data_IF_001183139931
#
_entry.id   IF_001183139931
#
_cell.length_a   1.000
_cell.length_b   1.000
_cell.length_c   1.000
_cell.angle_alpha   90.00
_cell.angle_beta   90.00
_cell.angle_gamma   90.00
#
_symmetry.space_group_name_H-M   'P 1'
#
loop_
_entity.id
_entity.type
_entity.pdbx_description
1 polymer ?
#
# COMPACT_ATOMS: atom_id res chain seq x y z
N UNK A 1 -1.87 -37.26 1.96
CA UNK A 1 -1.04 -35.84 1.78
C UNK A 1 -1.54 -34.67 1.62
N UNK A 2 -1.29 -33.61 2.78
CA UNK A 2 -2.10 -32.39 3.32
C UNK A 2 -2.22 -31.88 1.87
N UNK A 3 -3.60 -31.17 1.83
CA UNK A 3 -4.14 -30.28 0.26
C UNK A 3 -3.08 -29.04 0.45
N UNK A 4 -2.13 -28.81 -0.43
CA UNK A 4 -1.70 -27.74 -0.66
C UNK A 4 -2.75 -26.54 -1.52
N UNK A 5 -2.70 -25.60 -1.06
CA UNK A 5 -3.55 -24.01 -1.69
C UNK A 5 -2.48 -22.69 -1.79
N UNK A 6 -2.99 -22.17 -2.61
CA UNK A 6 -2.40 -20.94 -3.27
C UNK A 6 -2.57 -19.95 -2.39
N UNK A 7 -2.20 -18.58 -2.43
CA UNK A 7 -1.90 -17.65 -1.32
C UNK A 7 -3.90 -16.94 -1.40
N UNK A 8 -4.03 -16.90 -2.99
CA UNK A 8 -5.43 -16.46 -3.17
C UNK A 8 -6.16 -17.29 -2.30
N UNK A 9 -6.24 -18.45 -2.62
CA UNK A 9 -7.12 -19.84 -1.78
C UNK A 9 -6.66 -19.22 -0.57
N UNK A 10 -5.84 -19.34 0.19
CA UNK A 10 -5.61 -18.92 1.16
C UNK A 10 -6.47 -17.54 1.49
N UNK A 11 -6.24 -16.51 1.03
CA UNK A 11 -7.28 -14.84 1.26
C UNK A 11 -8.40 -15.49 1.26
N UNK A 12 -9.16 -16.34 0.63
CA UNK A 12 -10.62 -16.50 0.57
C UNK A 12 -10.93 -17.10 2.13
N UNK A 13 -10.25 -18.05 2.12
CA UNK A 13 -10.20 -19.01 3.56
C UNK A 13 -10.41 -18.63 5.40
N UNK A 14 -9.44 -17.02 4.71
CA UNK A 14 -9.50 -16.22 5.89
C UNK A 14 -10.81 -15.06 5.81
N UNK A 15 -11.06 -14.67 4.66
CA UNK A 15 -12.31 -14.14 4.66
C UNK A 15 -13.25 -14.68 5.19
N UNK A 16 -13.40 -15.61 4.76
CA UNK A 16 -14.60 -16.81 4.90
C UNK A 16 -14.73 -17.32 6.87
N UNK A 17 -13.55 -17.62 7.02
CA UNK A 17 -13.22 -17.56 8.27
C UNK A 17 -13.14 -15.83 9.57
N UNK A 18 -13.39 -15.11 8.72
CA UNK A 18 -13.78 -13.47 9.40
C UNK A 18 -15.71 -13.53 9.55
N UNK A 19 -16.25 -13.98 8.41
CA UNK A 19 -17.31 -13.83 8.08
C UNK A 19 -18.46 -15.03 8.79
N UNK A 20 -17.39 -16.22 9.53
CA UNK A 20 -18.08 -17.16 10.66
C UNK A 20 -18.59 -18.25 9.09
N UNK A 21 -18.17 -18.21 8.34
CA UNK A 21 -18.44 -19.30 7.00
C UNK A 21 -17.96 -20.67 7.20
N UNK A 22 -16.23 -20.67 7.80
CA UNK A 22 -15.25 -21.63 8.03
C UNK A 22 -14.68 -21.14 9.34
N UNK A 23 -14.05 -22.50 10.07
CA UNK A 23 -13.67 -22.39 10.88
C UNK A 23 -12.10 -23.68 10.76
N UNK A 24 -11.02 -22.74 11.34
CA UNK A 24 -9.79 -23.21 11.06
C UNK A 24 -8.55 -22.61 11.90
N UNK A 25 -7.55 -23.11 12.10
CA UNK A 25 -6.36 -22.63 13.19
C UNK A 25 -5.33 -22.60 11.89
N UNK A 26 -4.69 -21.23 12.08
CA UNK A 26 -3.23 -21.01 11.08
C UNK A 26 -1.82 -21.04 12.26
N UNK A 27 -1.46 -22.15 11.89
CA UNK A 27 -0.28 -22.61 12.11
C UNK A 27 0.92 -22.14 11.74
N UNK A 28 2.28 -21.05 12.73
CA UNK A 28 3.05 -20.54 11.97
C UNK A 28 4.41 -21.02 12.09
N UNK A 29 5.21 -21.87 11.49
CA UNK A 29 6.10 -22.42 11.75
C UNK A 29 7.71 -21.80 11.81
N UNK A 30 7.75 -20.28 11.44
CA UNK A 30 9.09 -19.71 11.58
C UNK A 30 8.99 -19.36 12.96
N UNK A 31 10.56 -18.89 12.69
CA UNK A 31 11.10 -18.40 13.87
C UNK A 31 10.59 -17.23 14.85
N UNK A 32 10.04 -17.71 16.00
CA UNK A 32 9.54 -16.69 17.17
C UNK A 32 9.79 -15.45 16.88
N UNK A 33 11.14 -14.75 16.08
CA UNK A 33 11.63 -13.51 15.63
C UNK A 33 10.41 -13.16 14.60
N UNK A 34 10.84 -13.92 13.87
CA UNK A 34 10.16 -13.91 12.35
C UNK A 34 8.66 -13.54 12.61
N UNK A 35 7.96 -14.23 13.31
CA UNK A 35 6.81 -14.65 14.03
C UNK A 35 6.57 -13.12 14.69
N UNK A 36 6.71 -12.40 15.83
CA UNK A 36 6.86 -11.18 15.86
C UNK A 36 6.59 -10.05 15.51
N UNK A 37 7.59 -10.32 14.47
CA UNK A 37 8.11 -9.20 13.58
C UNK A 37 6.89 -8.83 12.74
N UNK A 38 5.93 -10.07 11.79
CA UNK A 38 4.97 -9.65 10.97
C UNK A 38 4.47 -11.00 10.79
N UNK A 39 2.96 -11.57 11.25
CA UNK A 39 2.29 -12.86 11.03
C UNK A 39 0.64 -12.46 10.52
N UNK A 40 0.07 -13.90 10.13
CA UNK A 40 -1.21 -13.24 9.93
C UNK A 40 -1.92 -13.25 10.46
N UNK A 41 -2.83 -12.55 10.81
CA UNK A 41 -4.09 -12.25 11.82
C UNK A 41 -4.47 -13.57 12.41
N UNK A 42 -4.71 -13.38 13.98
CA UNK A 42 -5.20 -15.05 14.61
C UNK A 42 -4.23 -16.02 14.75
N UNK A 43 -2.77 -15.91 14.09
CA UNK A 43 -2.48 -16.95 13.76
C UNK A 43 -1.20 -17.90 14.86
N UNK A 44 -1.43 -19.02 15.17
CA UNK A 44 -0.98 -19.68 16.32
C UNK A 44 0.59 -19.91 15.91
N UNK A 45 1.79 -19.62 16.52
CA UNK A 45 2.62 -19.65 16.29
C UNK A 45 3.07 -21.55 16.94
N UNK A 46 4.39 -22.00 16.51
CA UNK A 46 4.71 -23.44 16.59
C UNK A 46 5.61 -23.96 15.84
N UNK A 47 6.87 -23.42 16.90
CA UNK A 47 8.44 -23.37 15.77
C UNK A 47 8.78 -25.34 15.37
N UNK A 48 8.55 -25.21 13.77
CA UNK A 48 9.31 -26.48 13.33
C UNK A 48 10.15 -26.43 12.54
N UNK A 49 11.24 -27.13 11.96
CA UNK A 49 12.03 -26.93 10.70
C UNK A 49 12.53 -28.49 10.78
N UNK A 50 12.33 -28.58 9.60
CA UNK A 50 12.59 -30.18 8.68
C UNK A 50 14.04 -30.63 9.77
N UNK A 51 13.87 -32.20 9.76
CA UNK A 51 14.73 -32.80 10.45
C UNK A 51 14.75 -32.30 12.10
N UNK A 52 14.07 -32.01 12.64
CA UNK A 52 13.63 -31.66 13.98
C UNK A 52 12.09 -32.60 14.28
N UNK A 53 12.53 -33.74 15.45
CA UNK A 53 11.27 -34.53 15.87
C UNK A 53 10.15 -33.78 16.38
N UNK A 54 9.20 -34.17 15.79
CA UNK A 54 7.32 -33.86 15.89
C UNK A 54 7.28 -34.19 16.93
N UNK A 55 7.06 -33.85 18.24
CA UNK A 55 5.80 -34.29 19.25
C UNK A 55 4.65 -33.63 19.21
N UNK A 56 4.06 -34.72 19.13
CA UNK A 56 2.33 -33.91 18.77
C UNK A 56 1.76 -33.62 20.20
N UNK A 57 2.10 -33.85 21.28
CA UNK A 57 1.78 -34.17 22.70
C UNK A 57 2.31 -32.83 23.10
N UNK A 58 3.75 -32.40 22.66
CA UNK A 58 4.07 -30.79 22.37
C UNK A 58 3.00 -30.19 22.24
N UNK A 59 2.95 -30.08 20.77
CA UNK A 59 2.31 -29.45 19.53
C UNK A 59 0.53 -29.15 20.49
N UNK A 60 0.06 -30.14 20.81
CA UNK A 60 -1.91 -29.79 21.65
C UNK A 60 -1.38 -29.08 22.59
N UNK A 61 -0.57 -29.30 23.40
CA UNK A 61 -0.44 -28.39 24.87
C UNK A 61 0.02 -26.99 24.28
N UNK A 62 0.94 -26.85 23.42
CA UNK A 62 1.26 -25.70 23.20
C UNK A 62 0.36 -24.51 22.31
N UNK A 63 -0.39 -25.42 21.59
CA UNK A 63 -0.94 -24.55 20.41
C UNK A 63 -2.81 -24.75 20.71
N UNK A 64 -2.93 -25.59 21.61
CA UNK A 64 -4.24 -26.03 22.07
C UNK A 64 -5.55 -26.77 21.04
N UNK A 65 -4.51 -26.85 19.75
CA UNK A 65 -5.33 -28.03 18.80
C UNK A 65 -5.43 -29.61 19.27
N UNK A 66 -6.48 -30.10 18.58
CA UNK A 66 -6.64 -31.37 18.84
C UNK A 66 -6.85 -31.85 16.77
N UNK A 67 -6.65 -33.34 16.67
CA UNK A 67 -6.71 -33.89 15.63
C UNK A 67 -8.66 -33.35 14.89
N UNK A 68 -9.46 -33.43 15.79
CA UNK A 68 -10.67 -32.82 15.24
C UNK A 68 -10.73 -31.40 14.39
N UNK A 69 -9.33 -30.54 14.61
CA UNK A 69 -9.16 -29.18 14.45
C UNK A 69 -8.82 -28.96 12.60
N UNK A 70 -9.22 -28.03 12.07
CA UNK A 70 -8.73 -27.89 10.99
C UNK A 70 -7.50 -26.74 10.79
N UNK A 71 -6.66 -27.31 10.18
CA UNK A 71 -5.14 -26.38 10.77
C UNK A 71 -4.62 -26.39 9.12
N UNK A 72 -4.16 -25.05 8.76
CA UNK A 72 -3.53 -24.66 7.59
C UNK A 72 -2.21 -24.09 8.22
N UNK A 73 -1.09 -24.75 7.64
CA UNK A 73 0.19 -24.48 8.31
C UNK A 73 0.93 -23.41 7.39
N UNK A 74 1.90 -22.66 7.63
CA UNK A 74 2.49 -22.00 7.16
C UNK A 74 4.03 -22.00 7.34
N UNK A 75 4.69 -21.26 6.62
CA UNK A 75 6.17 -20.71 7.09
C UNK A 75 6.47 -19.62 5.86
N UNK A 76 7.91 -20.07 5.67
CA UNK A 76 8.64 -18.52 5.08
C UNK A 76 8.57 -18.72 3.52
N UNK A 77 8.66 -19.92 2.87
CA UNK A 77 8.81 -20.57 1.62
C UNK A 77 7.67 -21.40 1.30
N UNK A 78 6.79 -21.87 2.15
CA UNK A 78 5.74 -23.56 2.16
C UNK A 78 6.92 -24.70 2.34
N UNK A 79 7.89 -24.77 2.46
CA UNK A 79 8.44 -25.75 2.27
C UNK A 79 8.67 -26.43 3.38
N UNK A 80 9.10 -25.55 5.02
CA UNK A 80 9.20 -26.34 6.20
C UNK A 80 7.17 -26.94 6.45
N UNK A 81 6.98 -25.90 6.23
CA UNK A 81 5.14 -26.20 6.56
C UNK A 81 4.41 -27.41 5.62
N UNK A 82 5.15 -27.78 4.64
CA UNK A 82 4.40 -29.16 4.08
C UNK A 82 5.09 -30.59 4.85
N UNK A 83 6.29 -30.01 4.91
CA UNK A 83 7.16 -31.53 6.08
C UNK A 83 6.21 -31.37 7.42
N UNK A 84 5.73 -30.38 7.85
CA UNK A 84 4.86 -30.48 9.24
C UNK A 84 3.99 -30.52 9.09
N UNK A 85 3.35 -30.16 7.75
CA UNK A 85 1.52 -31.25 7.67
C UNK A 85 2.21 -32.47 7.29
N UNK A 86 2.50 -32.77 7.05
CA UNK A 86 2.99 -34.44 6.65
C UNK A 86 3.29 -35.10 8.03
N UNK A 87 3.79 -34.23 9.31
CA UNK A 87 3.85 -35.11 10.45
C UNK A 87 2.35 -34.90 11.13
N UNK A 88 1.87 -33.82 10.62
CA UNK A 88 0.37 -33.66 11.21
C UNK A 88 -0.75 -34.73 11.18
N UNK A 89 -0.54 -35.04 9.59
CA UNK A 89 -1.18 -36.14 9.11
C UNK A 89 -0.93 -37.47 9.53
N UNK A 90 0.22 -37.62 10.08
CA UNK A 90 0.83 -39.01 10.71
C UNK A 90 0.28 -39.46 11.86
N UNK A 91 0.09 -37.65 12.74
CA UNK A 91 -0.19 -37.81 13.85
C UNK A 91 -2.04 -38.00 14.22
N UNK A 92 -2.33 -37.63 13.36
CA UNK A 92 -3.64 -38.04 12.95
C UNK A 92 -4.62 -36.74 12.82
N UNK A 93 -4.43 -36.15 12.42
CA UNK A 93 -4.92 -34.73 11.64
C UNK A 93 -5.42 -34.95 10.32
N UNK A 94 -6.62 -34.85 9.96
CA UNK A 94 -7.17 -34.72 8.83
C UNK A 94 -7.66 -34.16 7.96
N UNK A 95 -7.70 -32.88 8.52
CA UNK A 95 -7.84 -31.70 7.86
C UNK A 95 -6.60 -30.79 7.95
N UNK A 96 -5.40 -30.93 7.26
CA UNK A 96 -4.45 -30.51 7.15
C UNK A 96 -4.59 -29.50 5.46
N UNK A 97 -4.47 -28.16 5.90
CA UNK A 97 -3.70 -27.75 4.62
C UNK A 97 -2.25 -27.00 4.61
N UNK A 98 -1.51 -26.39 3.37
CA UNK A 98 -0.15 -25.97 3.49
C UNK A 98 -0.33 -25.02 2.67
N UNK A 99 -0.30 -23.55 2.87
CA UNK A 99 0.00 -22.46 2.22
C UNK A 99 1.18 -22.66 1.15
N UNK A 100 0.84 -22.46 -0.36
CA UNK A 100 1.53 -22.56 -1.42
C UNK A 100 2.75 -21.05 -1.24
N UNK A 101 4.02 -21.30 -1.16
CA UNK A 101 4.88 -20.42 -1.06
C UNK A 101 4.82 -19.42 0.27
N UNK A 102 3.98 -19.86 1.64
CA UNK A 102 3.91 -19.41 2.74
C UNK A 102 3.87 -18.04 2.79
N UNK A 103 4.45 -17.30 4.02
CA UNK A 103 4.62 -16.19 4.13
C UNK A 103 5.26 -15.25 2.71
N UNK A 104 5.92 -15.77 1.83
CA UNK A 104 6.30 -15.22 0.53
C UNK A 104 4.98 -14.68 -0.22
N UNK A 105 4.28 -15.88 -0.32
CA UNK A 105 3.05 -16.04 -1.12
C UNK A 105 2.21 -15.04 -0.56
N UNK A 106 2.12 -15.50 0.59
CA UNK A 106 1.34 -14.44 1.62
C UNK A 106 1.20 -12.75 1.50
N UNK A 107 2.81 -12.23 1.07
CA UNK A 107 3.10 -10.76 0.75
C UNK A 107 3.05 -10.54 -0.01
N UNK A 108 2.15 -11.26 -1.50
CA UNK A 108 1.89 -10.82 -2.99
C UNK A 108 0.26 -11.33 -3.25
N UNK A 109 -0.51 -11.23 -1.85
CA UNK A 109 -1.69 -11.11 -1.89
C UNK A 109 -2.45 -9.92 -2.39
N UNK A 110 -3.35 -9.63 -3.61
CA UNK A 110 -3.52 -8.24 -3.62
C UNK A 110 -5.49 -8.66 -3.70
N UNK A 111 -6.01 -7.56 -3.25
CA UNK A 111 -7.93 -7.38 -3.03
C UNK A 111 -7.51 -5.96 -4.25
N UNK A 112 -8.59 -6.44 -4.98
CA UNK A 112 -9.07 -4.98 -6.02
C UNK A 112 -10.75 -4.38 -5.38
N UNK A 113 -10.66 -3.12 -5.37
CA UNK A 113 -11.72 -2.67 -4.72
C UNK A 113 -12.34 -1.19 -5.18
N UNK A 114 -13.51 -1.32 -6.43
CA UNK A 114 -13.90 0.19 -6.86
C UNK A 114 -14.08 0.85 -5.90
N UNK A 115 -13.57 2.21 -5.86
CA UNK A 115 -13.73 3.60 -5.18
C UNK A 115 -14.98 4.10 -5.53
N UNK A 116 -16.06 4.29 -4.94
CA UNK A 116 -17.04 5.23 -4.90
C UNK A 116 -16.95 6.34 -5.20
N UNK A 117 -17.30 7.01 -6.04
CA UNK A 117 -17.34 8.13 -6.34
C UNK A 117 -18.69 9.20 -6.09
N UNK A 118 -18.53 10.63 -5.57
CA UNK A 118 -19.60 11.15 -6.00
C UNK A 118 -20.39 11.27 -7.59
N UNK A 119 -21.71 11.46 -7.19
CA UNK A 119 -22.55 11.65 -8.70
C UNK A 119 -21.82 13.05 -9.53
N UNK A 120 -21.29 12.22 -10.30
CA UNK A 120 -20.73 13.83 -11.53
C UNK A 120 -21.74 14.39 -12.18
N UNK A 121 -21.53 15.33 -13.36
CA UNK A 121 -22.53 15.47 -13.68
C UNK A 121 -22.69 14.99 -14.59
N UNK A 122 -23.58 15.39 -15.27
CA UNK A 122 -24.80 14.51 -16.46
C UNK A 122 -23.57 14.14 -18.11
N UNK A 123 -23.28 15.15 -18.28
CA UNK A 123 -21.92 15.30 -19.31
C UNK A 123 -20.44 15.22 -18.98
N UNK A 124 -19.98 14.48 -17.67
CA UNK A 124 -18.45 14.15 -17.40
C UNK A 124 -18.51 12.68 -18.59
N UNK A 125 -17.19 12.60 -18.13
CA UNK A 125 -16.69 11.79 -18.80
C UNK A 125 -16.47 10.12 -17.78
N UNK A 126 -17.17 8.83 -18.82
CA UNK A 126 -16.92 8.09 -17.37
C UNK A 126 -15.67 8.14 -16.74
N UNK A 127 -15.53 7.78 -15.24
CA UNK A 127 -14.22 7.68 -14.42
C UNK A 127 -14.32 6.91 -13.71
N UNK A 128 -13.26 5.49 -13.80
CA UNK A 128 -13.59 4.64 -12.62
C UNK A 128 -12.09 4.96 -11.93
N UNK A 129 -12.21 4.62 -10.58
CA UNK A 129 -11.11 4.92 -9.60
C UNK A 129 -11.34 3.23 -8.93
N UNK A 130 -10.13 2.37 -9.52
CA UNK A 130 -9.48 0.77 -8.86
C UNK A 130 -8.90 0.63 -7.21
N UNK A 131 -9.25 0.93 -6.47
CA UNK A 131 -8.08 0.38 -5.52
C UNK A 131 -7.38 -0.69 -5.75
N UNK A 132 -6.26 -0.78 -6.04
CA UNK A 132 -5.29 -2.26 -5.56
C UNK A 132 -4.53 -1.91 -4.11
N UNK A 133 -4.85 -3.17 -3.29
CA UNK A 133 -4.49 -3.40 -2.41
C UNK A 133 -3.47 -4.37 -2.24
N UNK A 134 -2.32 -4.27 -1.29
CA UNK A 134 -1.68 -4.84 -0.41
C UNK A 134 -1.63 -5.38 0.33
N UNK A 135 -2.98 -6.88 0.73
CA UNK A 135 -3.66 -6.30 1.97
C UNK A 135 -2.81 -7.02 3.08
N UNK A 136 -1.65 -7.81 2.92
CA UNK A 136 -0.50 -8.16 3.68
C UNK A 136 0.32 -7.25 4.43
N UNK A 137 0.39 -5.98 3.63
CA UNK A 137 1.06 -4.90 3.68
C UNK A 137 0.93 -3.34 3.99
N UNK A 138 -0.56 -3.38 3.66
CA UNK A 138 -1.35 -2.21 4.06
C UNK A 138 -0.94 -1.25 3.10
N UNK A 139 -0.51 -1.88 1.75
CA UNK A 139 -0.19 -0.90 0.53
C UNK A 139 -1.07 -0.72 -0.28
N UNK A 140 -1.93 0.68 -0.67
CA UNK A 140 -2.67 1.00 -1.38
C UNK A 140 -1.83 1.78 -3.10
N UNK A 141 -2.60 1.17 -4.04
CA UNK A 141 -2.30 1.96 -5.16
C UNK A 141 -3.63 2.07 -6.16
N UNK A 142 -3.65 2.43 -7.28
CA UNK A 142 -4.76 3.28 -7.85
C UNK A 142 -4.34 2.48 -9.70
N UNK A 143 -5.24 2.28 -10.26
CA UNK A 143 -6.01 2.33 -11.53
C UNK A 143 -7.29 3.28 -11.67
N UNK A 144 -6.99 4.43 -12.43
CA UNK A 144 -7.25 5.38 -12.97
C UNK A 144 -8.25 5.42 -14.23
N UNK A 145 -9.12 5.12 -14.68
CA UNK A 145 -9.75 4.51 -15.94
C UNK A 145 -10.82 5.51 -16.52
N UNK A 146 -10.49 6.43 -17.28
CA UNK A 146 -11.42 7.34 -18.48
C UNK A 146 -11.31 6.63 -19.65
N UNK A 147 -11.99 7.68 -19.96
CA UNK A 147 -12.76 7.20 -21.65
C UNK A 147 -14.21 8.10 -21.95
N UNK A 148 -14.72 7.49 -22.76
CA UNK A 148 -15.92 7.67 -23.49
C UNK A 148 -16.75 6.85 -23.84
N UNK A 149 -17.88 7.52 -23.39
CA UNK A 149 -19.34 6.69 -23.99
C UNK A 149 -19.53 5.44 -25.28
N UNK A 150 -19.06 4.35 -25.34
CA UNK A 150 -19.37 3.74 -26.72
C UNK A 150 -19.77 3.89 -27.69
N UNK A 151 -19.94 5.04 -28.62
CA UNK A 151 -21.17 5.41 -29.76
C UNK A 151 -20.88 7.35 -29.59
N UNK A 152 -20.21 7.99 -28.97
CA UNK A 152 -19.80 9.19 -29.17
C UNK A 152 -19.21 9.40 -30.13
N UNK A 153 -19.67 9.99 -31.16
CA UNK A 153 -18.84 10.87 -32.35
C UNK A 153 -17.76 10.46 -32.22
N UNK A 154 -16.56 10.29 -33.13
CA UNK A 154 -15.07 10.33 -33.03
C UNK A 154 -14.57 12.34 -33.36
N UNK A 155 -15.04 12.88 -32.28
CA UNK A 155 -14.96 14.32 -31.95
C UNK A 155 -13.54 14.17 -31.20
N UNK A 156 -12.47 14.69 -31.93
CA UNK A 156 -11.11 14.63 -31.18
C UNK A 156 -11.54 15.94 -30.37
N UNK A 157 -11.28 15.61 -29.23
CA UNK A 157 -11.01 17.09 -28.56
C UNK A 157 -10.03 17.86 -29.14
N UNK A 158 -10.40 19.11 -28.87
CA UNK A 158 -9.78 20.43 -29.62
C UNK A 158 -8.80 20.62 -29.47
N UNK A 159 -7.29 20.22 -29.82
CA UNK A 159 -5.65 20.43 -29.06
C UNK A 159 -6.26 21.80 -27.97
N UNK A 160 -5.94 21.18 -26.44
CA UNK A 160 -5.69 22.23 -25.32
C UNK A 160 -4.24 22.67 -25.86
N UNK A 161 -4.51 24.11 -25.18
CA UNK A 161 -2.83 24.32 -25.16
C UNK A 161 -1.92 23.81 -25.08
N UNK A 162 -0.57 24.09 -26.05
CA UNK A 162 0.67 23.52 -26.05
C UNK A 162 1.58 22.67 -24.35
N UNK A 163 0.48 23.11 -23.07
CA UNK A 163 0.83 22.93 -21.99
C UNK A 163 0.17 21.81 -21.45
N UNK A 164 -0.85 20.69 -21.92
CA UNK A 164 -1.05 19.49 -21.00
C UNK A 164 -0.53 18.24 -21.66
N UNK A 165 -0.13 17.73 -21.34
CA UNK A 165 0.62 16.32 -21.68
C UNK A 165 -0.43 15.22 -21.61
N UNK A 166 -1.22 15.31 -22.87
CA UNK A 166 -1.96 14.06 -23.27
C UNK A 166 -1.47 12.62 -22.69
N UNK A 167 -2.09 11.49 -21.88
CA UNK A 167 -1.82 10.49 -21.81
C UNK A 167 -2.70 9.69 -22.57
N UNK A 168 -2.75 10.30 -23.92
CA UNK A 168 -3.26 9.20 -25.11
C UNK A 168 -2.35 8.87 -26.05
N UNK A 169 -1.50 7.67 -25.52
CA UNK A 169 -0.93 7.09 -26.15
C UNK A 169 -2.20 6.42 -27.39
N UNK A 170 -1.45 5.90 -28.34
CA UNK A 170 -2.38 4.98 -29.39
C UNK A 170 -3.34 4.16 -29.25
N UNK A 171 -4.52 4.79 -28.33
CA UNK A 171 -5.06 3.26 -28.00
C UNK A 171 -4.76 2.24 -28.73
N UNK A 172 -4.43 1.24 -28.16
CA UNK A 172 -4.44 -0.46 -29.00
C UNK A 172 -6.02 -0.48 -30.08
N UNK A 173 -7.20 0.24 -29.92
CA UNK A 173 -7.98 0.10 -29.93
C UNK A 173 -8.91 0.05 -28.58
N UNK A 174 -8.50 0.29 -27.74
CA UNK A 174 -10.10 0.47 -26.67
C UNK A 174 -10.43 1.73 -26.51
N UNK A 175 -11.45 1.75 -25.74
CA UNK A 175 -12.49 2.93 -26.11
C UNK A 175 -12.07 4.17 -24.41
N UNK A 176 -11.49 2.90 -23.87
CA UNK A 176 -11.19 3.48 -22.06
C UNK A 176 -9.29 3.49 -22.26
N UNK A 177 -8.99 4.29 -21.47
CA UNK A 177 -7.46 4.12 -21.39
C UNK A 177 -7.12 4.44 -19.44
N UNK A 178 -5.95 4.10 -19.09
CA UNK A 178 -5.90 3.77 -17.73
C UNK A 178 -4.34 4.87 -17.37
N UNK A 179 -4.42 4.69 -16.22
CA UNK A 179 -3.34 5.68 -15.11
C UNK A 179 -3.05 4.69 -13.79
N UNK A 180 -1.78 3.97 -14.24
CA UNK A 180 -1.45 3.01 -13.05
C UNK A 180 -1.11 4.51 -11.75
N UNK A 181 -1.29 4.32 -10.34
CA UNK A 181 -0.45 5.20 -9.24
C UNK A 181 -0.17 4.06 -7.90
N UNK A 182 1.32 4.81 -8.04
CA UNK A 182 1.85 3.96 -6.80
C UNK A 182 1.81 2.45 -6.76
N UNK A 183 2.72 1.77 -8.37
CA UNK A 183 2.34 0.67 -8.53
C UNK A 183 3.36 -0.17 -7.41
N UNK A 184 2.82 -0.77 -6.68
CA UNK A 184 3.64 -1.86 -6.08
C UNK A 184 4.43 -3.01 -6.92
N UNK A 185 5.43 -3.55 -6.26
CA UNK A 185 6.50 -4.47 -6.82
C UNK A 185 5.80 -5.87 -8.06
N UNK A 186 4.40 -5.72 -7.60
CA UNK A 186 3.56 -6.62 -8.93
C UNK A 186 2.72 -5.97 -9.80
N UNK A 187 3.24 -5.40 -10.89
CA UNK A 187 3.11 -4.73 -11.68
C UNK A 187 1.54 -5.32 -12.67
N UNK A 188 1.24 -6.79 -12.62
CA UNK A 188 0.78 -7.66 -13.05
C UNK A 188 -0.77 -6.99 -12.31
N UNK A 189 -1.05 -7.14 -11.07
CA UNK A 189 -2.03 -6.80 -10.45
C UNK A 189 -2.77 -5.45 -11.45
N UNK A 190 -2.08 -4.26 -11.50
CA UNK A 190 -2.78 -3.37 -12.66
C UNK A 190 -2.75 -3.94 -14.04
N UNK A 191 -2.20 -4.16 -14.32
CA UNK A 191 -2.88 -5.26 -16.01
C UNK A 191 -3.76 -5.76 -15.73
N UNK A 192 -4.30 -6.39 -14.64
CA UNK A 192 -5.47 -7.29 -14.94
C UNK A 192 -6.29 -6.89 -14.34
N UNK A 193 -6.05 -5.52 -13.36
CA UNK A 193 -7.35 -4.70 -13.56
C UNK A 193 -7.56 -3.80 -14.35
N UNK A 194 -6.90 -3.48 -15.36
CA UNK A 194 -6.97 -2.51 -16.10
C UNK A 194 -7.93 -3.84 -17.61
N UNK A 195 -7.28 -4.91 -17.90
CA UNK A 195 -8.12 -5.54 -18.21
C UNK A 195 -9.61 -5.73 -17.82
N UNK A 196 -9.55 -5.81 -16.59
CA UNK A 196 -11.11 -6.53 -16.38
C UNK A 196 -12.06 -4.97 -16.24
N UNK A 197 -11.28 -3.63 -16.95
CA UNK A 197 -12.09 -2.64 -17.56
C UNK A 197 -12.13 -2.06 -18.64
N UNK A 198 -11.80 -3.44 -19.48
CA UNK A 198 -11.23 -3.38 -21.14
C UNK A 198 -10.47 -1.88 -21.64
N UNK A 199 -9.67 -1.65 -20.50
CA UNK A 199 -8.84 -1.15 -20.54
C UNK A 199 -7.23 -1.05 -20.36
N UNK A 200 -6.68 -0.21 -21.35
CA UNK A 200 -5.33 -0.10 -21.75
C UNK A 200 -4.14 1.43 -20.83
N UNK A 201 -3.38 0.65 -19.95
CA UNK A 201 -2.59 1.52 -19.16
C UNK A 201 -1.76 2.33 -20.30
N UNK A 202 -1.93 3.76 -19.92
CA UNK A 202 -1.40 4.74 -20.75
C UNK A 202 0.09 5.54 -20.36
N UNK A 203 0.00 6.04 -19.14
CA UNK A 203 1.00 6.31 -17.97
C UNK A 203 0.94 5.63 -16.89
N UNK A 204 2.22 6.14 -16.00
CA UNK A 204 2.71 5.31 -14.93
C UNK A 204 3.06 5.86 -13.89
N UNK A 205 2.31 6.49 -13.07
CA UNK A 205 2.98 7.92 -12.11
C UNK A 205 2.86 7.18 -10.40
N UNK A 206 4.08 7.65 -9.76
CA UNK A 206 4.28 7.62 -8.27
C UNK A 206 4.08 8.89 -7.55
N UNK A 207 3.23 8.98 -6.62
CA UNK A 207 3.19 9.79 -5.47
C UNK A 207 4.35 10.77 -4.95
N UNK A 208 5.49 9.91 -4.95
CA UNK A 208 6.52 10.11 -4.38
C UNK A 208 7.72 9.15 -4.80
N UNK A 209 9.11 9.12 -4.27
CA UNK A 209 9.71 7.84 -4.39
C UNK A 209 9.83 7.37 -2.70
N UNK A 210 9.52 6.23 -2.55
CA UNK A 210 8.72 5.39 -1.51
C UNK A 210 9.43 4.49 -0.93
N UNK A 211 9.43 4.70 0.60
CA UNK A 211 10.47 4.27 1.02
C UNK A 211 10.50 2.89 2.68
N UNK A 212 9.16 2.30 1.72
CA UNK A 212 8.52 1.50 2.90
C UNK A 212 8.07 0.16 1.73
N UNK A 213 8.43 0.13 0.98
CA UNK A 213 8.26 -0.87 -0.70
C UNK A 213 8.61 -0.50 -1.75
N UNK A 214 8.97 -1.70 -2.57
CA UNK A 214 9.81 -1.56 -3.95
C UNK A 214 9.15 -1.03 -5.17
N UNK A 215 8.74 0.16 -5.28
CA UNK A 215 8.18 0.67 -6.05
C UNK A 215 8.46 -0.46 -7.63
N UNK A 216 7.28 -0.76 -8.26
CA UNK A 216 7.42 -1.72 -9.43
C UNK A 216 6.55 -0.77 -10.66
N UNK A 217 5.98 0.73 -10.43
CA UNK A 217 6.03 1.57 -11.64
C UNK A 217 6.86 2.12 -12.54
N UNK A 218 8.59 2.00 -12.35
CA UNK A 218 9.23 1.93 -12.88
C UNK A 218 9.08 0.53 -14.03
N UNK A 219 9.29 -0.31 -13.90
CA UNK A 219 9.35 -2.01 -14.33
C UNK A 219 8.01 -2.05 -15.38
N UNK A 220 6.60 -1.69 -14.34
CA UNK A 220 5.89 -1.67 -15.33
C UNK A 220 5.76 -0.68 -16.45
N UNK A 221 6.24 0.23 -16.13
CA UNK A 221 6.01 1.74 -17.57
C UNK A 221 6.83 1.21 -18.63
N UNK A 222 8.12 0.53 -18.24
CA UNK A 222 9.19 -0.35 -18.99
C UNK A 222 8.75 -1.31 -19.53
N UNK A 223 8.10 -2.27 -19.53
CA UNK A 223 6.94 -3.17 -20.07
C UNK A 223 6.48 -3.06 -21.28
N UNK A 224 5.29 -1.92 -20.49
CA UNK A 224 4.47 -1.35 -21.70
C UNK A 224 4.62 -0.52 -22.51
N UNK A 225 5.55 -0.23 -22.39
CA UNK A 225 6.39 0.87 -22.93
C UNK A 225 5.87 2.44 -23.00
N UNK A 226 5.40 2.86 -21.88
CA UNK A 226 4.49 4.15 -21.34
C UNK A 226 5.47 4.77 -20.75
N UNK A 227 5.49 6.19 -20.77
CA UNK A 227 5.65 6.81 -19.92
C UNK A 227 5.82 6.87 -18.31
N UNK A 228 6.31 7.39 -17.53
CA UNK A 228 7.18 6.86 -16.00
C UNK A 228 7.00 8.35 -15.28
N UNK A 229 6.14 8.86 -14.74
CA UNK A 229 5.59 9.96 -14.04
C UNK A 229 6.23 10.20 -12.96
N UNK A 230 7.03 11.26 -12.34
CA UNK A 230 7.51 11.62 -11.12
C UNK A 230 7.20 13.07 -10.80
N UNK A 231 6.78 13.14 -9.51
CA UNK A 231 6.65 14.61 -9.30
C UNK A 231 7.99 15.48 -9.40
N UNK A 232 8.21 16.81 -10.25
CA UNK A 232 9.57 17.49 -10.76
C UNK A 232 10.52 17.68 -9.49
N UNK A 233 9.94 17.69 -8.42
CA UNK A 233 10.63 17.76 -7.25
C UNK A 233 11.85 16.58 -6.43
N UNK A 234 11.36 14.99 -7.29
CA UNK A 234 11.57 13.88 -7.14
C UNK A 234 13.37 13.78 -7.82
N UNK A 235 13.34 14.84 -9.29
CA UNK A 235 14.80 15.43 -9.42
C UNK A 235 16.04 15.69 -8.45
N UNK A 236 15.18 16.36 -7.51
CA UNK A 236 16.35 16.56 -6.43
C UNK A 236 16.42 15.65 -5.34
N UNK A 237 15.92 14.76 -5.19
CA UNK A 237 16.46 13.28 -4.50
C UNK A 237 17.48 11.82 -5.36
N UNK A 238 18.38 12.29 -5.95
CA UNK A 238 19.21 11.25 -6.87
C UNK A 238 18.78 10.33 -7.55
N UNK A 239 17.20 11.03 -7.88
CA UNK A 239 16.96 9.51 -8.32
C UNK A 239 17.70 8.69 -10.28
N UNK A 240 18.69 7.93 -10.12
CA UNK A 240 19.01 7.33 -11.43
C UNK A 240 18.43 7.22 -12.71
N UNK A 241 17.34 6.40 -12.47
CA UNK A 241 16.10 6.29 -13.62
C UNK A 241 15.80 7.33 -14.54
N UNK A 242 15.55 7.58 -15.74
CA UNK A 242 14.65 8.52 -16.18
C UNK A 242 13.42 8.60 -16.02
N UNK A 243 12.45 9.81 -15.65
CA UNK A 243 11.12 9.69 -15.65
C UNK A 243 11.26 11.34 -16.04
N UNK A 244 9.11 11.15 -16.51
CA UNK A 244 8.86 12.54 -16.65
C UNK A 244 8.96 13.08 -15.50
N UNK A 245 9.23 14.78 -15.68
CA UNK A 245 9.07 15.56 -14.27
C UNK A 245 7.35 15.83 -14.50
N UNK A 246 6.50 15.51 -13.51
CA UNK A 246 5.36 16.53 -13.66
C UNK A 246 5.20 17.44 -12.58
N UNK A 247 4.85 18.58 -12.76
CA UNK A 247 5.06 19.94 -12.06
C UNK A 247 4.14 20.13 -11.63
N UNK A 248 3.87 21.41 -10.40
CA UNK A 248 2.83 21.49 -9.63
C UNK A 248 1.28 22.44 -10.45
N UNK A 249 0.13 21.87 -10.14
CA UNK A 249 -0.83 22.11 -11.08
C UNK A 249 -0.98 21.35 -12.55
N UNK A 250 0.17 21.00 -12.44
CA UNK A 250 0.36 20.56 -14.12
C UNK A 250 -0.93 19.08 -14.23
N UNK A 251 -1.63 19.33 -15.44
CA UNK A 251 -2.63 17.80 -15.45
C UNK A 251 -2.42 17.21 -16.56
N UNK A 252 -2.96 16.00 -16.32
CA UNK A 252 -2.75 14.92 -17.37
C UNK A 252 -4.29 14.36 -18.00
N UNK A 253 -4.27 14.73 -19.32
CA UNK A 253 -5.93 13.70 -19.58
C UNK A 253 -6.03 12.32 -19.36
N UNK A 254 -6.68 11.44 -18.54
CA UNK A 254 -6.79 10.32 -18.82
C UNK A 254 -8.39 10.11 -19.14
N UNK A 255 -8.83 9.68 -20.85
CA UNK A 255 -9.48 9.82 -21.59
C UNK A 255 -10.46 10.61 -21.56
N UNK A 256 -10.44 11.99 -21.39
CA UNK A 256 -11.44 13.19 -21.31
C UNK A 256 -11.86 13.43 -19.27
N UNK A 257 -10.91 12.92 -18.52
CA UNK A 257 -10.65 13.17 -17.16
C UNK A 257 -9.54 14.02 -16.55
N UNK A 258 -9.53 14.76 -16.39
CA UNK A 258 -8.05 15.50 -15.46
C UNK A 258 -8.06 14.93 -14.75
N UNK A 259 -6.70 14.55 -14.33
CA UNK A 259 -5.57 14.37 -13.36
C UNK A 259 -4.41 15.10 -13.14
N UNK A 260 -4.93 16.52 -11.69
CA UNK A 260 -3.96 17.14 -11.62
C UNK A 260 -3.31 16.73 -10.56
N UNK A 261 -1.78 17.49 -10.87
CA UNK A 261 -0.85 17.29 -9.82
C UNK A 261 -1.15 18.17 -8.55
N UNK A 262 -1.11 18.07 -7.29
CA UNK A 262 -1.13 19.09 -6.22
C UNK A 262 0.06 18.62 -6.06
N UNK A 263 1.57 19.49 -5.72
CA UNK A 263 2.58 19.40 -4.94
C UNK A 263 2.22 19.32 -3.23
N UNK A 264 2.21 18.23 -2.16
CA UNK A 264 2.16 18.23 -1.08
C UNK A 264 2.95 17.52 -0.10
N UNK A 265 4.55 18.23 -0.05
CA UNK A 265 5.35 18.01 0.83
C UNK A 265 4.83 18.21 2.23
N UNK A 266 5.67 16.85 2.81
CA UNK A 266 5.55 16.86 4.40
C UNK A 266 6.50 15.48 4.32
N UNK A 267 5.53 14.35 3.97
CA UNK A 267 5.74 13.13 4.39
C UNK A 267 7.60 12.91 3.91
N UNK A 268 7.55 13.05 2.69
CA UNK A 268 8.84 13.42 1.75
C UNK A 268 9.40 15.07 1.16
N UNK A 269 9.83 15.11 0.55
CA UNK A 269 9.93 16.84 -0.07
C UNK A 269 9.33 16.76 -1.09
N UNK A 270 8.96 15.50 -2.34
CA UNK A 270 9.02 15.64 -3.29
C UNK A 270 6.77 15.11 -3.34
N UNK A 271 6.71 14.80 -2.55
CA UNK A 271 5.30 14.17 -2.22
C UNK A 271 4.65 14.81 -2.89
N UNK A 272 3.63 14.10 -3.95
CA UNK A 272 2.19 14.63 -4.21
C UNK A 272 1.22 13.94 -4.25
N UNK A 273 0.05 14.38 -4.35
CA UNK A 273 -1.19 14.16 -4.55
C UNK A 273 -2.03 14.58 -5.86
N UNK A 274 -3.01 13.39 -6.39
CA UNK A 274 -3.64 13.55 -7.91
C UNK A 274 -4.63 13.56 -7.95
N UNK A 275 -5.60 14.87 -8.08
CA UNK A 275 -6.87 15.50 -8.12
C UNK A 275 -7.32 14.79 -9.26
N UNK A 276 -8.33 13.65 -9.58
CA UNK A 276 -8.64 13.29 -10.30
C UNK A 276 -10.75 13.52 -10.53
N UNK A 277 -10.62 14.17 -11.32
CA UNK A 277 -12.01 14.67 -11.68
C UNK A 277 -12.85 15.47 -11.23
N UNK A 278 -12.20 16.04 -10.20
CA UNK A 278 -12.78 16.06 -9.04
C UNK A 278 -13.89 16.03 -7.98
N UNK A 279 -13.37 14.46 -8.24
CA UNK A 279 -14.04 13.77 -7.64
C UNK A 279 -13.48 12.81 -6.75
N UNK A 280 -12.37 12.74 -6.96
CA UNK A 280 -11.56 12.00 -5.85
C UNK A 280 -10.16 12.85 -5.67
N UNK A 281 -9.07 12.61 -5.18
CA UNK A 281 -8.01 12.54 -4.36
C UNK A 281 -7.48 11.54 -3.77
N UNK A 282 -5.65 11.23 -4.66
CA UNK A 282 -5.06 10.15 -4.49
C UNK A 282 -4.22 10.98 -3.50
N UNK A 283 -4.10 10.57 -1.85
CA UNK A 283 -3.22 11.91 -1.33
C UNK A 283 -1.76 10.85 -1.16
N UNK A 284 -1.65 9.67 -1.59
CA UNK A 284 0.04 8.79 -1.33
C UNK A 284 -0.08 8.81 0.67
N UNK A 285 0.74 9.29 0.61
CA UNK A 285 1.84 9.26 1.88
C UNK A 285 1.24 10.83 2.93
N UNK A 286 0.36 11.45 2.56
CA UNK A 286 0.14 12.58 2.91
C UNK A 286 -0.89 12.55 4.11
N UNK A 287 -2.28 12.75 3.43
CA UNK A 287 -3.24 11.98 4.61
C UNK A 287 -4.27 10.47 4.13
N UNK A 288 -4.13 10.04 5.51
CA UNK A 288 -5.23 9.07 5.66
C UNK A 288 -6.07 8.71 6.22
N UNK A 289 -7.32 7.80 6.16
CA UNK A 289 -8.69 7.68 6.54
C UNK A 289 -8.69 8.48 7.94
N UNK A 290 -7.24 7.99 8.74
CA UNK A 290 -7.79 8.43 10.32
C UNK A 290 -6.09 8.85 10.80
N UNK A 291 -5.67 9.42 9.60
CA UNK A 291 -4.26 9.84 10.41
C UNK A 291 -3.14 10.58 9.26
N UNK A 292 -2.50 11.15 9.85
CA UNK A 292 -1.34 11.39 7.96
C UNK A 292 0.00 10.92 8.44
N UNK A 293 1.01 11.46 7.03
CA UNK A 293 2.00 10.98 7.12
C UNK A 293 3.00 11.04 8.11
N UNK A 294 3.96 10.41 8.48
CA UNK A 294 5.11 10.15 9.11
C UNK A 294 6.01 11.60 8.49
N UNK A 295 7.00 12.30 9.06
CA UNK A 295 7.37 13.17 8.58
C UNK A 295 9.24 12.79 9.12
N UNK A 296 9.74 11.96 9.19
CA UNK A 296 11.19 12.10 9.93
C UNK A 296 11.94 11.33 8.87
N UNK A 297 11.55 9.60 8.30
CA UNK A 297 11.91 8.68 7.76
C UNK A 297 12.85 9.33 6.26
N UNK A 298 12.78 10.74 5.78
CA UNK A 298 13.20 11.45 4.84
C UNK A 298 14.41 12.25 5.22
N UNK A 299 13.74 12.85 6.42
CA UNK A 299 14.67 13.97 7.27
C UNK A 299 16.29 13.56 8.58
N UNK A 300 16.06 12.33 8.84
CA UNK A 300 17.22 11.92 9.84
C UNK A 300 18.42 12.22 8.99
N UNK A 301 18.95 13.77 9.15
CA UNK A 301 19.64 13.78 9.00
C UNK A 301 21.32 13.14 9.06
N UNK A 302 21.95 13.10 7.72
CA UNK A 302 23.46 12.27 7.59
C UNK A 302 24.33 11.55 8.46
N UNK A 303 24.28 10.46 8.21
CA UNK A 303 25.69 9.56 7.91
C UNK A 303 26.06 9.63 9.46
N UNK A 304 26.86 10.26 10.10
CA UNK A 304 28.21 10.14 11.38
C UNK A 304 27.83 10.01 12.68
N UNK A 305 26.67 9.13 13.18
CA UNK A 305 27.35 7.90 14.33
C UNK A 305 27.05 8.77 15.96
N UNK A 306 26.80 9.64 15.68
CA UNK A 306 26.96 10.46 17.07
C UNK A 306 25.82 11.26 17.03
N UNK A 307 25.38 11.23 18.44
CA UNK A 307 24.13 11.97 18.88
C UNK A 307 23.25 12.47 17.73
N UNK A 308 22.54 12.04 17.12
CA UNK A 308 21.51 12.48 16.19
C UNK A 308 20.10 13.22 16.73
N UNK A 309 20.00 13.14 18.12
CA UNK A 309 18.28 13.47 18.46
C UNK A 309 18.33 15.16 17.55
N UNK A 310 18.96 16.05 18.35
CA UNK A 310 18.43 17.51 18.38
C UNK A 310 18.46 17.88 16.74
N UNK A 311 19.17 17.52 15.79
CA UNK A 311 19.30 17.64 14.03
C UNK A 311 18.02 16.76 13.53
N UNK A 312 18.20 15.83 14.03
CA UNK A 312 16.80 14.65 13.32
C UNK A 312 15.54 15.44 13.97
N UNK A 313 15.37 16.15 14.98
CA UNK A 313 14.33 16.44 15.29
C UNK A 313 13.62 17.42 14.82
N UNK A 314 14.80 18.58 14.34
CA UNK A 314 14.77 19.86 13.72
C UNK A 314 13.97 19.98 12.48
N UNK A 315 14.85 18.74 11.65
CA UNK A 315 14.33 17.94 9.87
C UNK A 315 12.89 17.28 9.98
N UNK A 316 12.71 17.03 11.26
CA UNK A 316 11.04 16.19 11.46
C UNK A 316 10.18 17.12 11.44
N UNK A 317 10.43 18.17 12.88
CA UNK A 317 9.46 19.46 12.64
C UNK A 317 8.85 20.61 11.27
N UNK A 318 10.58 20.82 10.37
CA UNK A 318 10.27 21.80 9.35
C UNK A 318 9.60 20.96 8.28
N UNK A 319 9.58 19.50 8.33
CA UNK A 319 8.31 18.34 7.70
C UNK A 319 7.40 18.38 8.24
N UNK A 320 6.67 18.33 9.45
CA UNK A 320 5.45 18.48 9.93
C UNK A 320 4.72 20.09 9.45
N UNK A 321 6.18 21.34 9.45
CA UNK A 321 5.33 22.29 9.24
C UNK A 321 4.30 22.24 7.36
N UNK A 322 5.28 21.71 6.92
CA UNK A 322 5.22 21.47 5.65
C UNK A 322 4.24 20.59 5.45
N UNK A 323 3.72 19.80 6.11
CA UNK A 323 2.78 18.52 6.02
C UNK A 323 1.64 19.41 6.48
N UNK A 324 1.40 20.31 7.22
CA UNK A 324 0.11 21.41 7.56
C UNK A 324 -0.25 21.82 6.73
N UNK A 325 0.88 22.71 6.12
CA UNK A 325 0.32 23.88 5.15
C UNK A 325 0.25 22.78 3.65
N UNK A 326 -0.01 21.58 3.39
CA UNK A 326 -0.35 20.84 2.19
C UNK A 326 -1.47 19.63 2.65
N UNK A 327 -1.34 19.82 4.10
CA UNK A 327 -3.00 19.37 4.28
C UNK A 327 -4.26 20.82 4.55
N UNK A 328 -3.96 21.79 5.08
CA UNK A 328 -4.41 23.12 5.29
C UNK A 328 -4.62 23.74 4.15
N UNK A 329 -3.49 24.24 3.23
CA UNK A 329 -3.77 25.13 2.42
C UNK A 329 -4.12 24.09 0.85
N UNK A 330 -4.13 22.91 1.08
CA UNK A 330 -4.01 22.21 -0.19
C UNK A 330 -5.35 21.24 -0.46
N UNK A 331 -5.20 20.05 0.64
CA UNK A 331 -6.06 18.55 0.81
C UNK A 331 -7.39 19.29 1.09
N UNK A 332 -7.23 19.84 2.38
CA UNK A 332 -8.78 20.23 3.07
C UNK A 332 -9.19 21.40 2.29
N UNK A 333 -8.35 22.42 1.90
CA UNK A 333 -9.24 23.18 0.54
C UNK A 333 -10.11 22.84 -0.13
N UNK A 334 -10.30 21.28 -0.04
CA UNK A 334 -10.98 20.44 -1.38
C UNK A 334 -12.66 21.15 -0.90
N UNK A 335 -13.66 20.63 -1.72
CA UNK A 335 -15.15 20.05 -1.23
C UNK A 335 -15.35 19.07 -0.89
N UNK A 336 -15.88 19.00 0.14
CA UNK A 336 -16.30 18.40 1.43
C UNK A 336 -16.55 16.74 0.41
N UNK A 337 -17.29 16.60 -0.18
CA UNK A 337 -17.48 15.37 -0.89
C UNK A 337 -16.66 14.56 -1.95
N UNK A 338 -15.04 15.15 -2.05
CA UNK A 338 -14.22 15.06 -2.75
C UNK A 338 -13.79 13.34 -1.81
N UNK A 339 -13.47 12.27 -2.61
CA UNK A 339 -12.87 11.33 -1.60
C UNK A 339 -11.69 11.47 -1.76
N UNK A 340 -11.11 10.99 -0.47
CA UNK A 340 -9.69 10.55 -0.10
C UNK A 340 -9.21 9.12 -0.12
N UNK A 341 -8.34 9.01 -0.91
CA UNK A 341 -7.56 7.65 -1.63
C UNK A 341 -6.30 8.00 -1.12
N UNK A 342 -5.88 7.20 0.13
CA UNK A 342 -4.78 7.17 0.33
C UNK A 342 -3.49 6.28 0.05
N UNK A 343 -2.60 6.04 0.27
CA UNK A 343 -1.28 5.41 -0.23
C UNK A 343 -1.19 3.94 0.47
N UNK A 344 -1.86 4.26 1.79
CA UNK A 344 -1.47 3.11 2.83
C UNK A 344 -2.85 2.94 3.90
N UNK A 345 -3.10 2.34 4.67
CA UNK A 345 -3.89 1.88 5.54
C UNK A 345 -2.80 0.69 6.44
N UNK A 346 -3.40 0.58 7.73
CA UNK A 346 -2.73 0.41 8.66
C UNK A 346 -2.69 -1.28 8.56
N UNK A 347 -1.68 -1.75 8.80
CA UNK A 347 -1.35 -3.23 9.92
C UNK A 347 -0.43 -3.35 10.24
N UNK A 348 -0.99 -4.02 12.01
CA UNK A 348 -0.03 -4.56 13.00
C UNK A 348 0.99 -5.37 12.57
N UNK A 349 1.69 -5.43 13.69
CA UNK A 349 2.83 -6.87 13.29
C UNK A 349 1.88 -8.03 13.52
N UNK A 350 1.24 -8.53 14.26
CA UNK A 350 0.10 -9.12 14.50
C UNK A 350 -0.96 -9.83 13.50
N UNK A 351 -0.69 -8.57 12.15
CA UNK A 351 -1.77 -9.32 11.03
C UNK A 351 -3.03 -8.30 11.08
N UNK A 352 -3.34 -8.06 11.89
CA UNK A 352 -4.83 -7.05 12.11
C UNK A 352 -4.60 -5.55 11.47
N UNK A 353 -5.87 -5.60 10.66
CA UNK A 353 -5.83 -4.43 9.92
C UNK A 353 -6.85 -3.28 10.68
N UNK A 354 -6.73 -3.26 11.93
CA UNK A 354 -8.07 -2.28 12.28
C UNK A 354 -9.54 -2.78 11.93
N UNK A 355 -9.98 -1.22 11.99
CA UNK A 355 -11.28 -1.50 11.08
C UNK A 355 -11.51 -1.39 9.46
N UNK A 356 -10.36 -1.20 8.86
CA UNK A 356 -10.21 -1.90 7.44
C UNK A 356 -10.39 -3.38 6.98
N UNK A 357 -11.42 -2.90 6.53
CA UNK A 357 -11.70 -4.85 5.70
C UNK A 357 -11.31 -4.85 4.34
N UNK A 358 -10.37 -5.53 4.23
CA UNK A 358 -8.73 -5.55 3.01
C UNK A 358 -9.98 -6.35 1.99
N UNK A 359 -10.12 -5.90 0.64
CA UNK A 359 -11.25 -6.45 -0.40
C UNK A 359 -12.44 -5.09 -0.12
N UNK A 360 -12.66 -4.60 0.56
CA UNK A 360 -13.46 -3.04 0.75
C UNK A 360 -12.42 -1.59 0.62
N UNK A 361 -13.41 -0.72 -0.27
CA UNK A 361 -12.35 0.73 -0.70
C UNK A 361 -11.93 1.14 0.45
N UNK A 362 -11.21 1.24 1.19
CA UNK A 362 -10.38 1.94 1.68
C UNK A 362 -10.00 3.52 1.56
N UNK A 363 -11.25 4.22 1.63
CA UNK A 363 -11.08 5.56 1.77
C UNK A 363 -11.83 6.58 2.46
N UNK A 364 -11.78 7.82 2.56
CA UNK A 364 -12.87 8.64 3.51
C UNK A 364 -13.27 9.88 2.19
N UNK A 365 -13.87 10.88 2.69
CA UNK A 365 -14.24 12.07 2.53
C UNK A 365 -13.21 13.12 2.66
N UNK A 366 -13.08 14.56 2.15
CA UNK A 366 -12.43 15.51 2.37
C UNK A 366 -13.30 15.97 3.78
N UNK A 367 -14.50 16.41 3.87
CA UNK A 367 -15.52 16.66 4.67
C UNK A 367 -15.63 15.97 6.14
N UNK A 368 -15.20 14.60 5.88
CA UNK A 368 -15.43 13.55 6.67
C UNK A 368 -13.81 13.36 7.90
N UNK A 369 -12.58 13.51 7.14
CA UNK A 369 -11.30 13.64 7.42
C UNK A 369 -11.27 14.79 8.14
N UNK A 370 -11.81 15.85 7.73
CA UNK A 370 -11.77 17.08 8.39
C UNK A 370 -12.64 17.42 9.83
N UNK A 371 -13.33 16.58 9.59
CA UNK A 371 -14.13 16.51 11.07
C UNK A 371 -13.81 15.41 12.34
N UNK A 372 -13.41 14.29 11.73
CA UNK A 372 -13.62 13.14 13.01
C UNK A 372 -11.71 12.80 12.81
N UNK A 373 -10.42 13.34 12.21
CA UNK A 373 -9.15 13.03 12.29
C UNK A 373 -8.94 14.38 13.38
N UNK A 374 -8.61 13.89 14.22
CA UNK A 374 -8.16 15.20 15.50
C UNK A 374 -7.36 16.20 15.04
N UNK A 375 -5.93 15.30 14.52
CA UNK A 375 -4.74 16.22 14.53
C UNK A 375 -4.98 17.37 13.03
N UNK A 376 -6.00 17.04 12.89
CA UNK A 376 -6.66 18.20 11.47
C UNK A 376 -7.33 19.24 12.09
N UNK A 377 -7.25 19.39 13.32
CA UNK A 377 -8.10 20.30 13.96
C UNK A 377 -7.29 21.35 14.89
N UNK A 378 -5.69 20.74 14.91
CA UNK A 378 -5.21 21.81 15.52
C UNK A 378 -4.36 22.55 14.86
N UNK A 379 -3.95 23.88 16.01
CA UNK A 379 -3.15 24.94 14.91
C UNK A 379 -1.67 24.52 14.41
N UNK A 380 -0.82 25.51 13.95
CA UNK A 380 0.26 24.99 13.29
C UNK A 380 1.23 24.26 14.25
N UNK A 381 1.86 25.38 15.45
CA UNK A 381 2.22 24.64 16.04
C UNK A 381 2.14 23.30 17.00
N UNK A 382 0.92 23.37 17.18
CA UNK A 382 0.10 22.15 18.06
C UNK A 382 0.08 20.99 17.08
N UNK A 383 -0.04 21.16 15.84
CA UNK A 383 -0.16 20.30 14.89
C UNK A 383 1.90 19.85 14.85
N UNK A 384 2.60 20.55 15.03
CA UNK A 384 4.38 20.15 14.43
C UNK A 384 4.50 19.67 15.80
N UNK A 385 4.14 19.74 17.37
CA UNK A 385 4.34 19.31 18.51
C UNK A 385 3.54 17.94 18.70
N UNK A 386 2.55 17.93 18.15
CA UNK A 386 1.81 16.23 17.97
C UNK A 386 2.42 15.48 16.98
N UNK A 387 3.06 15.84 15.72
CA UNK A 387 3.39 15.12 14.97
C UNK A 387 4.89 14.23 15.69
N UNK A 388 5.42 15.63 16.29
CA UNK A 388 7.17 14.82 16.04
C UNK A 388 6.90 14.03 17.53
N UNK A 389 6.10 14.03 18.31
CA UNK A 389 6.25 13.73 20.33
C UNK A 389 6.43 12.55 20.25
N UNK A 390 6.59 11.46 19.38
CA UNK A 390 6.47 10.29 19.60
C UNK A 390 6.19 9.64 17.84
N UNK A 391 7.76 9.75 17.72
CA UNK A 391 8.25 8.98 16.03
C UNK A 391 8.19 7.72 16.33
N UNK A 392 8.25 6.77 15.41
CA UNK A 392 7.81 5.30 15.64
C UNK A 392 9.42 4.78 15.45
N UNK A 393 10.03 3.68 16.28
CA UNK A 393 11.47 3.48 15.34
C UNK A 393 11.17 2.82 13.96
N UNK A 394 12.44 3.53 13.39
CA UNK A 394 12.35 3.34 11.83
C UNK A 394 12.29 1.67 11.62
N UNK A 395 12.24 1.25 10.51
CA UNK A 395 12.09 0.13 9.63
C UNK A 395 13.51 0.01 9.55
N UNK A 396 14.13 -1.20 9.90
CA UNK A 396 15.44 -1.75 9.66
C UNK A 396 15.89 -1.41 8.16
N UNK A 397 15.36 -1.90 7.26
CA UNK A 397 14.86 -1.68 5.99
C UNK A 397 15.18 -0.68 4.68
N UNK A 398 14.41 0.65 5.67
CA UNK A 398 14.31 1.71 5.02
C UNK A 398 14.94 2.20 4.14
N UNK A 399 15.73 2.73 4.00
CA UNK A 399 17.81 3.23 3.70
C UNK A 399 17.66 2.02 2.28
N UNK A 400 17.85 1.16 2.82
CA UNK A 400 18.03 0.18 1.11
C UNK A 400 16.38 0.28 0.26
N UNK A 401 15.58 0.19 0.42
CA UNK A 401 14.49 0.64 0.21
C UNK A 401 14.63 1.87 -0.90
N UNK A 402 14.79 2.80 -0.23
CA UNK A 402 14.91 4.29 -0.87
C UNK A 402 16.20 3.87 -1.83
N UNK A 403 16.98 3.29 -1.66
CA UNK A 403 18.03 3.50 -2.35
C UNK A 403 17.47 2.44 -3.70
N UNK A 404 17.03 1.60 -3.90
CA UNK A 404 16.27 0.73 -4.50
C UNK A 404 15.73 1.50 -5.17
N UNK A 405 14.66 2.00 -4.88
CA UNK A 405 13.54 2.99 -5.72
C UNK A 405 14.31 4.05 -6.24
N UNK A 406 15.70 4.81 -6.07
CA UNK A 406 15.86 5.49 -6.49
C UNK A 406 16.71 4.79 -7.56
N UNK A 407 16.80 3.55 -7.75
CA UNK A 407 17.83 2.89 -9.13
C UNK A 407 19.16 3.02 -8.28
N UNK A 408 19.40 2.94 -7.62
CA UNK A 408 20.84 3.20 -6.69
C UNK A 408 21.30 1.55 -6.88
N UNK A 409 20.65 0.43 -5.92
CA UNK A 409 20.94 -0.87 -5.53
C UNK A 409 19.72 -1.57 -5.47
N UNK A 410 19.63 -2.07 -6.39
CA UNK A 410 18.16 -2.99 -6.83
C UNK A 410 18.49 -4.55 -6.02
N UNK A 411 18.03 -4.92 -5.23
CA UNK A 411 18.05 -6.08 -5.17
C UNK A 411 18.19 -7.59 -6.27
N UNK A 412 19.19 -8.50 -6.07
CA UNK A 412 19.86 -9.37 -7.01
C UNK A 412 19.02 -10.08 -7.67
N UNK A 413 17.77 -10.31 -6.61
CA UNK A 413 17.13 -11.58 -7.31
C UNK A 413 15.51 -11.05 -6.37
N UNK A 414 14.34 -11.76 -6.70
CA UNK A 414 13.15 -11.72 -6.04
C UNK A 414 13.36 -12.53 -4.73
N UNK A 415 14.06 -12.81 -4.21
CA UNK A 415 14.22 -13.33 -3.31
C UNK A 415 14.42 -12.20 -1.76
N UNK A 416 15.78 -11.43 -2.37
CA UNK A 416 16.43 -10.45 -1.61
C UNK A 416 15.33 -9.37 -1.79
N UNK A 417 14.22 -9.34 -3.04
CA UNK A 417 13.02 -8.10 -2.95
C UNK A 417 12.59 -8.98 -2.00
N UNK A 418 11.94 -9.92 -1.77
CA UNK A 418 11.02 -10.45 -0.83
C UNK A 418 11.58 -10.09 0.96
N UNK A 419 12.67 -10.53 1.06
CA UNK A 419 13.76 -10.48 2.13
C UNK A 419 13.48 -8.48 2.95
N UNK A 420 13.61 -7.88 1.77
CA UNK A 420 13.73 -6.23 2.19
C UNK A 420 12.68 -5.89 2.06
N UNK A 421 11.25 -6.71 2.27
CA UNK A 421 10.52 -6.12 2.14
C UNK A 421 9.60 -6.66 3.27
N UNK A 422 10.25 -7.94 4.19
CA UNK A 422 9.27 -8.47 5.39
C UNK A 422 9.41 -7.51 6.00
N UNK A 423 7.97 -7.47 6.89
CA UNK A 423 7.52 -6.53 7.94
C UNK A 423 6.03 -6.21 7.50
N UNK A 424 5.08 -5.23 8.13
CA UNK A 424 4.12 -4.10 7.69
C UNK A 424 4.87 -2.74 7.50
N UNK A 425 4.10 -2.32 6.36
CA UNK A 425 4.81 -0.76 6.36
C UNK A 425 4.34 0.22 7.25
N UNK A 426 5.04 1.41 7.22
CA UNK A 426 4.45 2.24 8.57
C UNK A 426 5.17 3.19 8.39
N UNK A 427 3.78 4.03 7.83
CA UNK A 427 3.89 5.11 7.08
C UNK A 427 3.13 6.33 7.77
N UNK A 428 1.76 5.80 8.21
CA UNK A 428 0.97 6.81 9.11
C UNK A 428 1.76 7.38 10.39
N UNK A 429 1.78 7.98 11.08
CA UNK A 429 2.25 8.65 12.23
C UNK A 429 1.05 7.92 13.39
N UNK A 430 2.03 8.06 14.31
CA UNK A 430 1.13 6.31 15.74
C UNK A 430 -0.06 7.87 16.12
N UNK A 431 -0.96 6.86 16.69
CA UNK A 431 -1.87 7.61 17.68
C UNK A 431 -0.98 7.62 19.00
N UNK A 432 -1.54 8.45 20.06
CA UNK A 432 -1.12 9.37 21.00
C UNK A 432 -1.00 7.87 21.85
N UNK A 433 -0.33 7.49 22.90
CA UNK A 433 0.39 6.84 23.52
C UNK A 433 -0.25 6.97 25.16
N UNK A 434 -1.35 8.02 25.31
CA UNK A 434 -2.41 8.51 26.37
C UNK A 434 -3.66 8.01 26.21
N UNK A 435 -3.89 7.43 24.95
CA UNK A 435 -4.96 6.50 24.53
C UNK A 435 -5.28 5.54 25.38
N UNK A 436 -4.31 4.75 25.44
CA UNK A 436 -4.46 3.26 26.15
C UNK A 436 -4.16 2.81 27.47
N UNK A 437 -4.11 4.17 28.21
CA UNK A 437 -4.30 3.93 29.86
C UNK A 437 -5.22 4.51 30.50
N UNK A 438 -6.36 4.30 29.89
CA UNK A 438 -7.53 4.51 31.17
C UNK A 438 -8.78 3.79 30.60
N UNK A 439 -8.96 2.48 30.58
CA UNK A 439 -10.68 2.10 30.58
C UNK A 439 -10.46 0.60 31.44
N UNK A 440 -10.35 0.44 32.52
CA UNK A 440 -10.70 -0.41 33.41
C UNK A 440 -9.68 -1.38 33.95
#
# INVERSE_FOLDING_TARGET
>A
MAETISADEFRDRIDARRRGERSFAVVDTRPEESFAGWRVADAVHYFYKPFHEFDVDDFERETGLSPDDSVVTLCAKGKASDDFAAELSAAGYADVTVVADGMRGWSAVYDRAEVPLPDRRDAAPPLDVVQVQRRAKGCLGYLVVGGREAGGADHIPAAGSDDDRVAVADSDGSDRVAVAVDVSRHGDEWVAAAAERGASITAVLDTHVHADHLSGGRALADDLGVPYYLPAAAAARDVASDFEPIERNETLDVGGVDLKMLATPGHTDDGASYLVGDAAVLTGDTLFTDSVGRTELQFSAGDDGGDAGDASDAGAAAAAGRLYDSLHGTLLAQPDDVVVCPGHFAVANDGTTGDVEPGTPVATTVGTARREIEVLSLDADEFVERITRTLPEKPPNYESVIAANRGGESPPDETAAIELELGPNRCAAGPDADSAANDD
#
